data_IF_920179949782
#
_entry.id   IF_920179949782
#
_cell.length_a   1.000
_cell.length_b   1.000
_cell.length_c   1.000
_cell.angle_alpha   90.00
_cell.angle_beta   90.00
_cell.angle_gamma   90.00
#
_symmetry.space_group_name_H-M   'P 1'
#
loop_
_entity.id
_entity.type
_entity.pdbx_description
1 polymer ?
#
# COMPACT_ATOMS: atom_id res chain seq x y z
N UNK A 1 9.88 -5.05 -2.30
CA UNK A 1 8.75 -3.97 -3.36
C UNK A 1 7.83 -4.84 -4.55
N UNK A 2 8.61 -5.79 -5.24
CA UNK A 2 7.39 -6.17 -6.37
C UNK A 2 6.46 -6.94 -5.73
N UNK A 3 6.41 -7.69 -4.40
CA UNK A 3 5.35 -8.36 -3.76
C UNK A 3 4.14 -7.17 -3.02
N UNK A 4 4.83 -6.48 -3.11
CA UNK A 4 3.90 -5.22 -2.27
C UNK A 4 2.93 -4.67 -3.21
N UNK A 5 3.58 -4.26 -4.17
CA UNK A 5 3.29 -3.45 -5.10
C UNK A 5 1.92 -4.75 -6.51
N UNK A 6 2.04 -5.84 -6.42
CA UNK A 6 1.11 -7.15 -6.45
C UNK A 6 -0.02 -6.96 -5.54
N UNK A 7 0.10 -6.98 -4.02
CA UNK A 7 -0.41 -7.27 -3.02
C UNK A 7 -1.62 -5.45 -3.16
N UNK A 8 -0.78 -4.36 -3.82
CA UNK A 8 -1.84 -3.57 -3.43
C UNK A 8 -2.50 -3.40 -4.85
N UNK A 9 -2.07 -3.80 -6.02
CA UNK A 9 -2.94 -4.05 -6.77
C UNK A 9 -2.78 -4.98 -7.85
N UNK A 10 -3.54 -5.93 -7.28
CA UNK A 10 -3.48 -7.23 -7.97
C UNK A 10 -3.66 -7.58 -9.40
N UNK A 11 -4.44 -6.82 -9.92
CA UNK A 11 -4.73 -6.92 -11.49
C UNK A 11 -3.63 -5.49 -12.18
N UNK A 12 -3.17 -5.73 -13.24
CA UNK A 12 -2.56 -4.63 -14.12
C UNK A 12 -1.99 -3.73 -13.74
N UNK A 13 -1.59 -4.48 -12.29
CA UNK A 13 0.09 -3.75 -11.47
C UNK A 13 0.74 -2.49 -11.87
N UNK A 14 1.15 -3.22 -12.83
CA UNK A 14 2.53 -2.28 -13.52
C UNK A 14 1.41 -0.73 -14.15
N UNK A 15 0.47 -0.89 -15.08
CA UNK A 15 -0.74 0.09 -15.24
C UNK A 15 -1.35 1.20 -14.16
N UNK A 16 -1.81 0.56 -12.99
CA UNK A 16 -2.17 1.07 -11.67
C UNK A 16 -1.08 1.98 -11.08
N UNK A 17 0.30 1.50 -11.06
CA UNK A 17 1.30 2.57 -10.36
C UNK A 17 1.96 3.67 -11.43
N UNK A 18 1.34 3.15 -13.25
CA UNK A 18 1.81 4.38 -14.16
C UNK A 18 0.59 5.55 -13.14
N UNK A 19 -0.23 5.12 -13.34
CA UNK A 19 -1.52 5.84 -13.08
C UNK A 19 -1.26 6.84 -11.38
N UNK A 20 -1.32 6.09 -10.51
CA UNK A 20 -1.09 6.01 -8.83
C UNK A 20 0.43 7.06 -8.48
N UNK A 21 1.70 6.61 -9.26
CA UNK A 21 3.15 7.01 -8.62
C UNK A 21 3.40 7.74 -9.99
N UNK A 22 2.65 7.70 -11.63
CA UNK A 22 3.81 8.21 -12.48
C UNK A 22 5.14 7.82 -13.09
N UNK A 23 5.40 6.21 -12.06
CA UNK A 23 6.23 5.45 -12.76
C UNK A 23 6.21 4.55 -14.33
N UNK A 24 6.27 4.59 -15.44
CA UNK A 24 6.21 4.41 -16.97
C UNK A 24 5.70 2.77 -16.30
N UNK A 25 4.48 2.26 -16.89
CA UNK A 25 4.36 0.93 -16.80
C UNK A 25 5.24 -0.24 -17.06
N UNK A 26 6.63 0.15 -18.16
CA UNK A 26 7.10 0.43 -19.25
C UNK A 26 8.47 -0.56 -17.73
N UNK A 27 8.96 0.63 -16.94
CA UNK A 27 10.06 0.96 -16.28
C UNK A 27 9.22 -0.47 -14.76
N UNK A 28 8.15 -0.62 -14.76
CA UNK A 28 7.69 -1.54 -13.47
C UNK A 28 7.67 -2.65 -14.58
N UNK A 29 7.16 -3.11 -15.24
CA UNK A 29 7.44 -4.52 -15.92
C UNK A 29 8.50 -4.88 -15.96
N UNK A 30 9.84 -3.97 -15.86
CA UNK A 30 11.55 -4.31 -15.70
C UNK A 30 11.51 -5.09 -14.69
N UNK A 31 11.15 -4.39 -13.34
CA UNK A 31 11.27 -4.60 -11.84
C UNK A 31 10.86 -5.95 -11.93
N UNK A 32 9.79 -6.41 -12.40
CA UNK A 32 9.11 -7.36 -12.20
C UNK A 32 9.79 -8.70 -13.40
N UNK A 33 9.73 -8.47 -14.43
CA UNK A 33 11.00 -9.73 -15.36
C UNK A 33 11.96 -9.83 -14.76
N UNK A 34 12.82 -8.40 -14.76
CA UNK A 34 14.52 -8.50 -14.34
C UNK A 34 15.09 -8.58 -13.28
N UNK A 35 14.24 -8.09 -12.49
CA UNK A 35 14.40 -7.88 -10.67
C UNK A 35 15.03 -6.92 -10.50
N UNK A 36 15.21 -5.76 -11.55
CA UNK A 36 15.89 -4.51 -11.41
C UNK A 36 15.20 -3.74 -10.12
N UNK A 37 16.26 -2.96 -9.94
CA UNK A 37 15.84 -1.99 -8.60
C UNK A 37 15.27 -0.85 -8.84
N UNK A 38 14.38 -0.37 -9.01
CA UNK A 38 13.91 1.18 -8.83
C UNK A 38 14.94 2.04 -8.78
N UNK A 39 14.82 3.63 -9.87
CA UNK A 39 16.09 4.35 -9.85
C UNK A 39 15.69 5.28 -8.68
N UNK A 40 16.63 6.39 -7.73
CA UNK A 40 16.28 6.63 -7.11
C UNK A 40 14.86 7.88 -7.26
N UNK A 41 14.65 8.53 -8.46
CA UNK A 41 13.35 9.07 -8.93
C UNK A 41 12.14 8.26 -8.78
N UNK A 42 12.11 7.12 -9.17
CA UNK A 42 11.02 6.23 -9.32
C UNK A 42 10.74 5.51 -7.79
N UNK A 43 11.84 5.23 -6.60
CA UNK A 43 12.00 5.12 -5.38
C UNK A 43 11.53 6.19 -4.64
N UNK A 44 11.66 7.41 -4.75
CA UNK A 44 10.94 8.63 -4.18
C UNK A 44 9.38 8.70 -4.72
N UNK A 45 9.09 8.43 -5.88
CA UNK A 45 7.71 8.49 -6.59
C UNK A 45 6.88 7.43 -5.74
N UNK A 46 7.46 6.23 -5.31
CA UNK A 46 6.72 5.01 -4.48
C UNK A 46 6.44 5.16 -3.34
N UNK A 47 7.42 6.40 -2.32
CA UNK A 47 7.60 6.49 -1.18
C UNK A 47 6.35 7.68 -1.18
N UNK A 48 6.53 8.84 -2.01
CA UNK A 48 5.57 9.88 -1.94
C UNK A 48 3.66 9.14 -2.15
N UNK A 49 4.00 7.88 -2.86
CA UNK A 49 2.53 7.16 -3.37
C UNK A 49 1.65 6.02 -2.11
N UNK A 50 2.52 5.43 -1.44
CA UNK A 50 2.59 4.57 -0.94
C UNK A 50 3.03 4.66 0.80
N UNK A 51 4.11 5.71 0.95
CA UNK A 51 4.32 6.07 2.56
C UNK A 51 5.09 4.55 2.66
N UNK A 52 4.34 4.62 4.63
CA UNK A 52 5.23 4.18 5.63
C UNK A 52 5.62 2.17 5.28
N UNK A 53 4.43 1.61 4.89
CA UNK A 53 3.52 0.44 4.48
C UNK A 53 4.77 0.01 3.31
N UNK A 54 5.26 0.64 2.57
CA UNK A 54 6.10 0.47 1.26
C UNK A 54 7.25 0.28 1.99
N UNK A 55 8.36 1.70 2.49
CA UNK A 55 8.90 1.02 3.74
C UNK A 55 9.42 0.19 4.34
N UNK A 56 8.14 -0.35 5.35
CA UNK A 56 8.22 -1.58 5.56
C UNK A 56 8.37 -2.87 4.74
N UNK A 57 8.06 -2.64 3.71
CA UNK A 57 8.06 -3.99 2.54
C UNK A 57 9.50 -3.85 1.63
N UNK A 58 10.02 -2.69 1.65
CA UNK A 58 11.54 -3.11 0.70
C UNK A 58 12.65 -2.98 2.09
N UNK A 59 12.65 -2.54 3.24
CA UNK A 59 13.40 -2.69 4.68
C UNK A 59 12.95 -3.74 5.75
N UNK A 60 12.53 -4.57 5.54
CA UNK A 60 11.39 -5.55 6.39
C UNK A 60 12.70 -6.05 7.72
N UNK A 61 13.74 -5.71 7.68
CA UNK A 61 15.36 -5.86 8.89
C UNK A 61 14.70 -4.52 9.99
N UNK A 62 14.43 -3.31 9.62
CA UNK A 62 14.47 -1.89 10.40
C UNK A 62 13.30 -2.11 11.20
N UNK A 63 12.92 -3.02 11.79
CA UNK A 63 11.63 -3.20 12.53
C UNK A 63 11.54 -1.96 13.43
N UNK A 64 12.35 -1.51 13.69
CA UNK A 64 12.64 -0.38 15.11
C UNK A 64 12.36 1.18 14.10
N UNK A 65 12.22 1.35 12.97
CA UNK A 65 12.54 2.37 12.28
C UNK A 65 11.33 3.27 12.46
N UNK A 66 11.63 4.82 12.41
CA UNK A 66 9.99 5.46 12.66
C UNK A 66 9.40 5.32 11.66
N UNK A 67 9.09 4.70 10.46
CA UNK A 67 8.80 4.17 9.28
C UNK A 67 7.84 3.10 9.97
N UNK A 68 7.92 2.12 10.45
CA UNK A 68 7.52 1.09 11.25
C UNK A 68 6.31 1.31 12.11
N UNK A 69 6.60 2.14 13.02
CA UNK A 69 6.00 2.95 13.60
C UNK A 69 4.79 3.58 13.47
N UNK A 70 4.63 4.46 12.27
CA UNK A 70 4.13 5.00 11.60
C UNK A 70 3.07 4.22 10.66
N UNK A 71 3.83 3.11 10.18
CA UNK A 71 2.59 1.95 9.35
C UNK A 71 1.62 1.30 10.14
N UNK A 72 2.10 0.66 11.78
CA UNK A 72 1.26 0.50 12.59
C UNK A 72 0.16 1.37 13.16
N UNK A 73 0.51 2.59 12.97
CA UNK A 73 -0.45 3.75 13.49
C UNK A 73 -1.86 4.20 12.25
N UNK A 74 -0.99 3.92 11.20
CA UNK A 74 -2.10 3.68 10.06
C UNK A 74 -2.69 2.92 9.80
N UNK A 75 -2.05 1.23 10.08
CA UNK A 75 -2.87 0.12 10.33
C UNK A 75 -4.24 0.26 11.07
N UNK A 76 -3.71 1.08 12.81
CA UNK A 76 -4.91 0.82 13.71
C UNK A 76 -5.86 1.76 13.05
N UNK A 77 -5.31 2.85 12.79
CA UNK A 77 -6.48 3.55 12.17
C UNK A 77 -7.70 2.99 11.14
N UNK A 78 -7.35 2.36 10.60
CA UNK A 78 -7.87 1.49 9.10
C UNK A 78 -8.88 0.21 9.82
N UNK A 79 -8.25 0.09 10.67
CA UNK A 79 -9.10 -1.56 11.87
C UNK A 79 -10.03 -0.57 12.43
N UNK A 80 -9.49 0.31 12.95
CA UNK A 80 -10.88 1.55 13.68
C UNK A 80 -11.82 2.21 12.90
N UNK A 81 -11.84 2.14 11.64
CA UNK A 81 -12.62 3.15 10.98
C UNK A 81 -13.54 1.69 10.32
N UNK A 82 -12.98 0.32 10.03
CA UNK A 82 -13.81 -0.87 9.97
C UNK A 82 -14.60 -1.20 10.56
N UNK A 83 -14.23 -0.72 12.20
CA UNK A 83 -15.26 -1.82 13.09
C UNK A 83 -16.17 -1.05 13.23
N UNK A 84 -15.96 0.76 12.89
CA UNK A 84 -17.04 1.85 13.00
C UNK A 84 -18.13 1.45 11.86
N UNK A 85 -17.71 1.35 10.45
CA UNK A 85 -18.64 0.87 9.92
C UNK A 85 -19.14 -0.51 10.13
N UNK A 86 -18.65 -1.72 10.60
CA UNK A 86 -19.06 -3.31 10.99
C UNK A 86 -20.28 -2.62 12.56
N UNK A 87 -20.23 -2.10 13.30
CA UNK A 87 -21.02 -1.59 14.36
C UNK A 87 -22.25 -0.83 13.79
N UNK A 88 -21.92 0.52 12.95
CA UNK A 88 -23.31 0.89 12.05
C UNK A 88 -23.89 0.08 11.45
N UNK A 89 -23.50 -0.95 10.40
CA UNK A 89 -24.37 -2.11 10.17
C UNK A 89 -25.31 -3.07 10.88
N UNK A 90 -24.44 -3.28 11.70
CA UNK A 90 -25.02 -3.84 12.87
C UNK A 90 -26.23 -3.36 13.76
N UNK A 91 -26.42 -2.12 14.02
CA UNK A 91 -27.32 -1.32 14.64
C UNK A 91 -28.28 -0.77 13.54
N UNK A 92 -27.90 -0.93 12.56
CA UNK A 92 -28.95 -0.26 11.55
C UNK A 92 -29.86 -1.80 10.93
N UNK A 93 -29.13 -3.27 10.97
CA UNK A 93 -29.98 -4.39 10.83
C UNK A 93 -30.67 -4.63 12.27
N UNK A 94 -30.41 -4.64 13.39
CA UNK A 94 -31.29 -4.21 14.58
C UNK A 94 -32.61 -3.45 14.53
N UNK A 95 -32.02 -2.39 14.42
CA UNK A 95 -33.02 -1.54 13.60
C UNK A 95 -34.30 -1.24 13.01
N UNK A 96 -33.72 -2.18 12.18
CA UNK A 96 -35.17 -2.72 11.18
C UNK A 96 -34.62 -1.33 9.53
N UNK A 97 -33.34 -0.92 9.88
CA UNK A 97 -33.19 0.35 8.50
C UNK A 97 -32.82 -0.05 7.69
N UNK A 98 -32.65 -1.67 7.03
CA UNK A 98 -31.68 -2.52 6.06
C UNK A 98 -32.99 -3.64 5.15
#
# INVERSE_FOLDING_TARGET
>A
MCAFLREQHPVKTASCVEAEAGVSAHTVRKWFDLGSAPSGPAYDALVRRYGAPFLCSVHPETRDAWFAHVARLQEQEQLEARARQITQRLTDMREGRL
#
